data_IF_608101784201
#
_entry.id   IF_608101784201
#
_cell.length_a   1.000
_cell.length_b   1.000
_cell.length_c   1.000
_cell.angle_alpha   90.00
_cell.angle_beta   90.00
_cell.angle_gamma   90.00
#
_symmetry.space_group_name_H-M   'P 1'
#
loop_
_entity.id
_entity.type
_entity.pdbx_description
1 polymer ?
#
# COMPACT_ATOMS: atom_id res chain seq x y z
N UNK A 1 -4.46 16.48 17.70
CA UNK A 1 -3.23 16.11 17.38
C UNK A 1 -2.64 15.46 18.22
N UNK A 2 -1.54 14.35 17.44
CA UNK A 2 -0.88 13.50 18.58
C UNK A 2 0.46 13.43 17.89
N UNK A 3 1.36 12.43 18.52
CA UNK A 3 2.68 12.35 18.59
C UNK A 3 3.24 11.46 18.71
N UNK A 4 4.50 10.84 17.95
CA UNK A 4 5.03 9.62 18.25
C UNK A 4 4.91 8.78 16.63
N UNK A 5 4.93 7.17 17.10
CA UNK A 5 4.95 6.34 15.59
C UNK A 5 3.65 6.28 15.24
N UNK A 6 2.91 6.63 14.38
CA UNK A 6 1.44 6.89 13.30
C UNK A 6 1.57 6.41 12.24
N UNK A 7 0.31 6.04 11.71
CA UNK A 7 -0.28 5.81 10.68
C UNK A 7 -0.14 6.87 9.44
N UNK A 8 0.72 6.98 8.94
CA UNK A 8 0.34 7.96 7.89
C UNK A 8 -1.02 8.55 6.97
N UNK A 9 -0.71 10.46 7.02
CA UNK A 9 -2.29 10.50 6.48
C UNK A 9 -2.70 10.67 5.23
N UNK A 10 -2.09 10.13 4.23
CA UNK A 10 -2.53 9.20 3.03
C UNK A 10 -2.56 7.98 3.26
N UNK A 11 -2.01 7.31 3.98
CA UNK A 11 -2.40 5.48 4.06
C UNK A 11 -3.72 5.50 4.70
N UNK A 12 -3.94 6.52 5.83
CA UNK A 12 -5.68 6.38 6.56
C UNK A 12 -6.21 6.29 5.55
N UNK A 13 -6.14 7.45 4.57
CA UNK A 13 -7.06 8.11 3.47
C UNK A 13 -7.88 6.74 2.66
N UNK A 14 -6.51 6.17 2.25
CA UNK A 14 -6.32 5.29 1.32
C UNK A 14 -6.46 3.76 0.87
N UNK A 15 -5.99 2.97 1.91
CA UNK A 15 -5.30 1.55 1.90
C UNK A 15 -7.00 1.20 3.11
N UNK A 16 -7.92 1.71 3.48
CA UNK A 16 -9.29 1.44 4.03
C UNK A 16 -10.19 0.80 2.77
N UNK A 17 -9.79 0.84 1.21
CA UNK A 17 -10.17 0.48 0.06
C UNK A 17 -9.60 -0.52 -0.20
N UNK A 18 -9.11 -1.63 0.48
CA UNK A 18 -7.67 -3.02 0.65
C UNK A 18 -8.81 -4.01 0.94
N UNK A 19 -9.91 -4.61 0.60
CA UNK A 19 -10.89 -5.54 0.99
C UNK A 19 -10.53 -6.87 1.95
N UNK A 20 -9.18 -7.08 1.69
CA UNK A 20 -8.04 -7.51 2.60
C UNK A 20 -7.68 -7.38 3.73
N UNK A 21 -7.84 -5.96 4.07
CA UNK A 21 -7.42 -5.08 5.32
C UNK A 21 -5.89 -4.40 5.20
N UNK A 22 -5.09 -4.93 4.25
CA UNK A 22 -3.52 -4.68 3.85
C UNK A 22 -2.90 -5.99 4.72
N UNK A 23 -3.47 -7.02 4.96
CA UNK A 23 -3.46 -8.23 5.52
C UNK A 23 -3.24 -9.28 5.08
N UNK A 24 -1.90 -10.12 5.54
CA UNK A 24 -2.28 -11.75 4.38
C UNK A 24 -1.82 -11.83 3.24
N UNK A 25 -1.89 -12.96 2.26
CA UNK A 25 -1.97 -13.28 1.11
C UNK A 25 -2.79 -12.48 -0.37
N UNK A 26 -3.95 -11.84 0.61
CA UNK A 26 -4.81 -11.64 -0.26
C UNK A 26 -4.57 -10.04 -0.55
N UNK A 27 -4.02 -9.19 0.55
CA UNK A 27 -3.61 -7.81 0.72
C UNK A 27 -3.36 -7.10 -1.17
N UNK A 28 -3.92 -5.80 -0.97
CA UNK A 28 -3.12 -5.21 -2.29
C UNK A 28 -1.72 -4.69 -1.57
N UNK A 29 -0.47 -4.36 -2.12
CA UNK A 29 0.57 -3.91 -2.08
C UNK A 29 0.31 -2.49 -2.69
N UNK A 30 -0.13 -1.90 -2.97
CA UNK A 30 -0.59 -0.66 -3.98
C UNK A 30 -0.76 0.52 -2.68
N UNK A 31 -0.77 -0.15 -1.20
CA UNK A 31 -1.15 0.77 -0.23
C UNK A 31 -0.18 0.71 0.71
N UNK A 32 0.91 -0.16 0.52
CA UNK A 32 2.09 -0.29 1.42
C UNK A 32 3.10 -0.93 0.27
N UNK A 33 4.00 0.04 -0.04
CA UNK A 33 5.11 -0.22 -0.85
C UNK A 33 5.79 -0.60 -0.02
N UNK A 34 6.19 -1.74 -0.07
CA UNK A 34 7.11 -2.99 0.65
C UNK A 34 8.99 -1.89 0.31
N UNK A 35 9.71 -2.76 0.97
CA UNK A 35 11.06 -1.62 0.62
C UNK A 35 11.51 -1.42 -0.31
N UNK A 36 12.23 -0.37 -1.08
CA UNK A 36 12.98 -0.10 -2.06
C UNK A 36 13.98 -0.75 -1.65
N UNK A 37 14.47 -2.45 -2.42
CA UNK A 37 15.71 -2.70 -2.20
C UNK A 37 16.34 -1.79 -3.69
N UNK A 38 17.51 -1.57 -3.15
CA UNK A 38 18.16 -0.96 -4.20
C UNK A 38 18.71 -1.93 -5.48
N UNK A 39 18.02 -1.91 -6.73
CA UNK A 39 18.49 -3.31 -7.39
C UNK A 39 19.94 -2.89 -8.05
N UNK A 40 20.17 -1.78 -8.13
CA UNK A 40 21.41 -1.06 -9.31
C UNK A 40 22.74 -1.69 -8.31
N UNK A 41 22.53 -1.64 -6.69
CA UNK A 41 24.37 -2.09 -5.87
C UNK A 41 24.15 -2.78 -5.66
N UNK A 42 22.84 -3.61 -5.35
CA UNK A 42 22.70 -4.80 -4.39
C UNK A 42 23.08 -4.61 -3.07
N UNK A 43 23.00 -3.26 -2.43
CA UNK A 43 23.04 -2.57 -0.88
C UNK A 43 21.65 -3.24 -0.14
N UNK A 44 21.85 -3.85 0.71
CA UNK A 44 21.39 -4.56 1.77
C UNK A 44 20.48 -3.26 1.85
N UNK A 45 19.45 -3.56 1.47
CA UNK A 45 17.78 -3.04 2.35
C UNK A 45 18.18 -2.45 3.85
N UNK A 46 19.08 -3.17 4.77
CA UNK A 46 18.83 -2.99 5.84
C UNK A 46 19.70 -1.82 6.09
N UNK A 47 20.33 -0.99 5.58
CA UNK A 47 20.41 0.31 5.71
C UNK A 47 19.42 1.35 5.88
N UNK A 48 18.68 1.41 6.43
CA UNK A 48 17.30 2.40 7.21
C UNK A 48 16.32 2.07 5.44
N UNK A 49 15.68 1.28 5.14
CA UNK A 49 15.32 1.24 3.65
C UNK A 49 14.02 2.00 4.47
N UNK A 50 13.91 2.93 3.60
CA UNK A 50 12.78 4.22 3.99
C UNK A 50 11.81 3.60 2.92
N UNK A 51 10.80 3.75 3.45
CA UNK A 51 9.53 2.69 2.72
C UNK A 51 8.18 4.33 2.93
N UNK A 52 7.96 4.44 1.50
CA UNK A 52 6.24 5.52 2.17
C UNK A 52 6.17 4.64 2.69
N UNK A 53 5.16 4.95 3.81
CA UNK A 53 4.88 3.99 4.72
C UNK A 53 3.35 3.74 5.50
N UNK A 54 3.00 2.88 5.72
CA UNK A 54 2.04 2.86 6.57
C UNK A 54 1.97 3.83 7.75
N UNK A 55 3.70 3.95 8.08
CA UNK A 55 3.64 4.35 9.23
C UNK A 55 5.16 4.90 9.72
N UNK A 56 5.11 6.39 10.05
CA UNK A 56 6.06 7.22 10.31
C UNK A 56 6.34 7.28 11.87
N UNK A 57 8.16 7.36 12.43
CA UNK A 57 8.09 7.25 13.59
C UNK A 57 8.59 8.75 13.77
N UNK A 58 8.54 9.53 14.79
CA UNK A 58 8.41 10.84 15.29
C UNK A 58 8.07 11.76 14.18
N UNK A 59 6.25 11.32 14.46
CA UNK A 59 5.35 12.20 13.59
C UNK A 59 4.61 12.76 14.75
N UNK A 60 4.64 14.68 13.85
CA UNK A 60 3.33 15.00 14.66
C UNK A 60 2.25 15.20 13.54
N UNK A 61 1.29 14.93 13.76
CA UNK A 61 -0.12 14.39 13.18
C UNK A 61 -1.57 15.10 13.82
N UNK A 62 -2.10 15.68 12.49
CA UNK A 62 -3.60 16.48 13.25
C UNK A 62 -4.56 16.04 11.84
N UNK A 63 -5.70 15.94 12.43
CA UNK A 63 -6.85 15.03 12.04
C UNK A 63 -7.84 15.75 11.70
N UNK A 64 -8.54 16.55 11.18
CA UNK A 64 -9.74 17.29 11.40
C UNK A 64 -10.59 16.93 11.77
N UNK A 65 -11.62 17.78 12.73
CA UNK A 65 -13.05 17.08 12.89
C UNK A 65 -13.86 16.36 11.25
N UNK A 66 -15.28 16.05 11.80
CA UNK A 66 -16.04 15.79 10.16
C UNK A 66 -16.32 16.97 10.01
N UNK A 67 -16.14 17.74 8.71
CA UNK A 67 -17.08 18.61 7.90
C UNK A 67 -17.77 17.94 7.60
N UNK A 68 -19.60 17.77 7.28
CA UNK A 68 -19.84 16.87 6.74
C UNK A 68 -19.56 16.22 5.56
N UNK A 69 -19.08 15.03 5.96
CA UNK A 69 -18.28 13.98 5.35
C UNK A 69 -17.30 14.09 5.34
N UNK A 70 -16.34 15.28 4.93
CA UNK A 70 -14.65 15.57 4.83
C UNK A 70 -14.28 15.82 5.78
N UNK A 71 -12.66 14.69 5.87
CA UNK A 71 -12.06 14.61 6.94
C UNK A 71 -10.51 14.75 6.17
N UNK A 72 -9.77 15.96 6.61
CA UNK A 72 -8.16 16.16 6.34
C UNK A 72 -7.33 15.76 7.42
N UNK A 73 -5.84 14.64 7.00
CA UNK A 73 -5.26 14.92 8.00
C UNK A 73 -4.09 14.89 7.51
N UNK A 74 -3.30 15.49 8.14
CA UNK A 74 -1.97 15.95 8.12
C UNK A 74 -0.67 15.51 8.69
N UNK A 75 0.59 14.98 8.27
CA UNK A 75 1.39 14.59 9.13
C UNK A 75 2.95 15.26 8.86
N UNK A 76 3.80 15.04 9.70
CA UNK A 76 4.99 15.87 9.56
C UNK A 76 6.03 14.96 10.24
N UNK A 77 6.43 13.72 9.97
CA UNK A 77 8.14 13.12 10.52
C UNK A 77 9.20 14.16 10.46
N UNK A 78 9.72 14.12 11.75
CA UNK A 78 10.72 14.78 11.79
C UNK A 78 12.18 13.53 11.43
N UNK A 79 12.79 13.93 10.57
CA UNK A 79 14.30 13.23 10.42
C UNK A 79 15.07 12.81 11.14
N UNK A 80 15.47 11.09 11.69
CA UNK A 80 16.55 11.37 12.43
C UNK A 80 17.73 10.78 11.88
N UNK A 81 18.81 11.94 11.75
CA UNK A 81 20.14 11.70 11.49
C UNK A 81 21.57 12.15 12.31
N UNK A 82 22.10 11.06 12.66
CA UNK A 82 23.69 11.70 13.37
C UNK A 82 24.06 12.88 13.22
N UNK A 83 24.11 13.43 12.33
CA UNK A 83 24.89 14.29 11.50
C UNK A 83 24.06 15.55 11.17
N UNK A 84 22.76 15.69 11.89
CA UNK A 84 21.72 17.13 12.29
C UNK A 84 21.12 17.65 10.87
N UNK A 85 21.40 16.78 9.36
CA UNK A 85 20.62 16.89 8.52
C UNK A 85 19.13 16.72 8.24
N UNK A 86 18.84 17.16 7.59
CA UNK A 86 17.07 17.17 7.11
C UNK A 86 16.69 16.00 6.39
N UNK A 87 17.50 14.65 6.59
CA UNK A 87 17.34 13.44 6.39
C UNK A 87 15.90 12.64 6.31
N UNK A 88 15.76 11.87 5.85
CA UNK A 88 14.56 10.79 5.98
C UNK A 88 13.06 11.97 6.91
N UNK A 89 13.04 13.04 6.34
CA UNK A 89 11.59 13.90 6.78
C UNK A 89 10.86 13.13 5.61
N UNK A 90 9.48 13.26 6.22
CA UNK A 90 7.95 12.81 5.63
C UNK A 90 7.11 14.02 5.88
N UNK A 91 6.34 14.56 4.71
CA UNK A 91 5.20 15.18 5.10
C UNK A 91 4.17 14.17 4.05
N UNK A 92 2.93 14.08 4.94
CA UNK A 92 2.16 13.19 4.67
C UNK A 92 1.08 14.32 4.57
N UNK A 93 -0.41 14.19 3.29
CA UNK A 93 -1.56 14.33 3.81
C UNK A 93 -2.71 13.49 3.45
N UNK A 94 -3.86 13.69 4.03
CA UNK A 94 -4.71 13.00 3.12
C UNK A 94 -6.16 13.24 3.30
N UNK A 95 -7.37 13.11 2.24
CA UNK A 95 -8.58 14.26 2.24
C UNK A 95 -9.03 12.62 2.26
N UNK A 96 -10.51 12.52 2.77
CA UNK A 96 -11.18 11.60 2.62
C UNK A 96 -13.05 12.58 2.53
N UNK A 97 -13.74 11.81 1.99
CA UNK A 97 -15.31 12.21 1.58
C UNK A 97 -15.96 11.11 1.70
N UNK A 98 -16.74 11.03 2.78
CA UNK A 98 -18.16 9.79 3.06
C UNK A 98 -19.14 10.38 2.89
N UNK A 99 -19.99 10.10 2.14
CA UNK A 99 -21.29 10.19 2.46
C UNK A 99 -22.33 9.07 1.11
N UNK A 100 -23.38 8.74 2.44
CA UNK A 100 -23.96 7.62 2.19
C UNK A 100 -23.21 6.44 1.41
N UNK A 101 -23.19 6.04 0.06
CA UNK A 101 -22.57 4.90 -0.53
C UNK A 101 -22.18 5.42 -0.82
N UNK A 102 -21.32 6.49 -1.46
CA UNK A 102 -19.85 6.84 -1.95
C UNK A 102 -19.20 7.00 -0.75
N UNK A 103 -17.78 6.87 -0.81
CA UNK A 103 -16.03 6.90 -0.34
C UNK A 103 -15.42 7.09 -1.00
N UNK A 104 -14.59 7.96 -1.16
CA UNK A 104 -13.73 8.82 -2.06
C UNK A 104 -12.15 9.50 -0.65
N UNK A 105 -11.24 8.89 -1.17
CA UNK A 105 -9.53 8.97 -0.28
C UNK A 105 -8.64 9.44 -1.23
N UNK A 106 -7.96 10.76 -1.46
CA UNK A 106 -6.92 10.89 -1.72
C UNK A 106 -5.84 10.88 -0.70
N UNK A 107 -4.56 10.41 -1.06
CA UNK A 107 -3.26 10.47 -0.63
C UNK A 107 -2.40 11.33 -0.97
N UNK A 108 -1.46 12.42 -0.28
CA UNK A 108 -0.24 12.79 -0.77
C UNK A 108 0.68 12.64 -0.12
N UNK A 109 2.22 12.14 -0.40
CA UNK A 109 2.96 11.87 0.59
C UNK A 109 4.43 12.27 -0.27
N UNK A 110 5.37 12.76 0.70
CA UNK A 110 6.80 12.87 0.14
C UNK A 110 7.71 13.03 1.35
N UNK A 111 8.69 11.87 0.96
CA UNK A 111 9.62 11.28 1.97
C UNK A 111 11.30 12.00 1.28
N UNK A 112 12.26 12.84 1.87
CA UNK A 112 13.41 13.29 1.82
C UNK A 112 14.24 12.48 2.24
N UNK A 113 15.19 11.69 1.57
CA UNK A 113 16.26 10.89 2.31
C UNK A 113 17.28 11.80 2.54
N UNK A 114 17.50 12.92 2.24
CA UNK A 114 18.51 13.52 1.87
C UNK A 114 20.31 12.75 1.14
N UNK A 115 21.04 13.98 1.08
CA UNK A 115 22.16 13.80 -0.02
C UNK A 115 23.17 12.86 0.54
N UNK A 116 22.72 12.10 1.85
CA UNK A 116 24.11 11.24 1.92
C UNK A 116 23.74 9.66 1.77
N UNK A 117 22.22 9.73 1.64
CA UNK A 117 22.03 7.93 0.87
C UNK A 117 22.49 7.87 -0.43
N UNK A 118 23.67 7.52 -0.76
CA UNK A 118 24.32 6.79 -1.98
C UNK A 118 23.66 6.74 -2.89
N UNK A 119 22.34 6.25 -2.84
CA UNK A 119 21.57 5.22 -3.46
C UNK A 119 19.74 5.95 -3.80
N UNK A 120 19.56 6.50 -2.65
CA UNK A 120 18.03 7.09 -2.96
C UNK A 120 17.93 8.62 -2.36
N UNK A 121 17.43 9.53 -3.28
CA UNK A 121 17.39 10.92 -2.52
C UNK A 121 16.02 11.24 -2.19
N UNK A 122 14.61 11.54 -2.95
CA UNK A 122 13.60 11.86 -2.57
C UNK A 122 12.30 10.67 -2.92
N UNK A 123 11.40 10.76 -2.24
CA UNK A 123 10.05 9.91 -2.85
C UNK A 123 8.74 10.34 -3.00
N UNK A 124 8.33 10.95 -3.97
CA UNK A 124 7.02 11.33 -3.98
C UNK A 124 5.95 10.38 -4.93
N UNK A 125 4.35 10.72 -3.83
CA UNK A 125 3.72 9.59 -4.29
C UNK A 125 2.60 10.15 -3.66
N UNK A 126 1.66 9.73 -4.58
CA UNK A 126 0.14 10.39 -4.31
C UNK A 126 -0.85 8.76 -4.56
N UNK A 127 -1.93 8.75 -4.01
CA UNK A 127 -3.12 7.51 -4.05
C UNK A 127 -4.11 7.90 -3.92
N UNK A 128 -5.10 7.69 -4.65
CA UNK A 128 -6.46 7.92 -4.83
C UNK A 128 -7.05 6.53 -4.59
N UNK A 129 -8.43 6.73 -3.78
CA UNK A 129 -9.18 5.60 -3.59
C UNK A 129 -10.17 5.84 -3.79
N UNK A 130 -11.36 4.93 -3.49
CA UNK A 130 -13.13 4.95 -3.70
C UNK A 130 -13.91 3.58 -3.43
N UNK A 131 -15.16 3.82 -2.99
CA UNK A 131 -15.71 2.70 -3.17
C UNK A 131 -17.19 3.00 -3.27
N UNK A 132 -18.50 2.59 -3.74
CA UNK A 132 -19.41 2.87 -3.91
C UNK A 132 -20.19 1.48 -3.84
N UNK A 133 -21.55 1.22 -2.41
CA UNK A 133 -22.47 0.45 -1.95
C UNK A 133 -23.68 0.42 -2.91
N UNK A 134 -23.68 -0.28 -3.95
CA UNK A 134 -25.26 -0.49 -3.99
C UNK A 134 -25.83 -1.58 -3.85
N UNK A 135 -25.83 -1.59 -1.91
CA UNK A 135 -26.14 -2.19 -1.32
C UNK A 135 -26.37 -4.32 -1.51
N UNK A 136 -26.38 -4.86 -2.60
CA UNK A 136 -26.10 -5.74 -3.05
C UNK A 136 -24.99 -5.99 -3.24
N UNK A 137 -24.08 -5.17 -3.48
CA UNK A 137 -22.42 -5.37 -3.70
C UNK A 137 -21.97 -3.87 -3.52
N UNK A 138 -20.39 -3.77 -2.96
CA UNK A 138 -20.10 -2.98 -2.93
C UNK A 138 -18.77 -3.04 -4.05
N UNK A 139 -18.58 -1.90 -4.36
CA UNK A 139 -17.53 -2.06 -5.57
C UNK A 139 -15.92 -1.40 -5.06
N UNK A 140 -15.00 -1.33 -5.17
CA UNK A 140 -14.00 -0.62 -4.84
C UNK A 140 -12.93 -0.62 -5.39
N UNK A 141 -12.56 0.46 -6.21
CA UNK A 141 -10.97 1.13 -6.62
C UNK A 141 -10.28 1.87 -6.18
N UNK A 142 -9.04 1.86 -6.76
CA UNK A 142 -7.80 2.65 -6.26
C UNK A 142 -6.10 2.67 -7.34
N UNK A 143 -5.58 3.54 -6.93
CA UNK A 143 -4.75 4.01 -7.79
C UNK A 143 -3.60 4.47 -6.66
N UNK A 144 -1.93 3.91 -7.13
CA UNK A 144 -0.98 4.35 -6.19
C UNK A 144 -0.26 4.85 -7.45
N UNK A 145 0.87 5.98 -7.20
CA UNK A 145 1.51 6.43 -8.19
C UNK A 145 2.83 7.10 -7.26
N UNK A 146 4.55 6.24 -7.20
CA UNK A 146 5.25 6.66 -6.89
C UNK A 146 6.18 7.03 -7.35
N UNK A 147 7.26 8.01 -7.19
CA UNK A 147 8.49 8.26 -8.39
C UNK A 147 9.50 8.28 -7.26
N UNK A 148 10.47 7.28 -7.51
CA UNK A 148 11.52 7.06 -6.38
C UNK A 148 12.91 7.79 -7.74
N UNK A 149 13.74 8.86 -6.64
CA UNK A 149 14.84 9.26 -7.42
C UNK A 149 15.96 8.63 -7.10
N UNK A 150 16.88 7.70 -7.93
CA UNK A 150 17.75 6.82 -7.63
C UNK A 150 18.78 7.02 -8.46
N UNK A 151 19.62 8.34 -7.36
CA UNK A 151 21.24 8.59 -8.55
C UNK A 151 20.78 9.59 -9.41
N UNK A 152 20.98 8.98 -11.04
CA UNK A 152 20.39 9.89 -12.38
C UNK A 152 19.10 8.95 -12.85
N UNK A 153 18.43 8.16 -12.19
CA UNK A 153 17.42 7.62 -13.13
C UNK A 153 16.04 7.74 -11.95
N UNK A 154 14.89 7.89 -12.63
CA UNK A 154 14.00 8.28 -11.94
C UNK A 154 13.38 7.03 -12.28
N UNK A 155 12.80 6.61 -10.89
CA UNK A 155 12.21 4.96 -11.26
C UNK A 155 10.50 5.68 -10.61
N UNK A 156 9.88 4.99 -11.70
CA UNK A 156 7.96 5.44 -11.59
C UNK A 156 7.25 3.92 -11.37
N UNK A 157 6.22 3.94 -9.89
CA UNK A 157 5.79 2.65 -9.82
C UNK A 157 4.56 2.99 -10.14
N UNK A 158 3.47 2.76 -10.52
CA UNK A 158 2.15 2.71 -11.17
C UNK A 158 1.31 1.06 -10.77
N UNK A 159 0.64 1.32 -9.18
CA UNK A 159 -0.56 0.51 -9.05
C UNK A 159 -1.53 0.85 -9.05
N UNK A 160 -2.78 -0.11 -9.40
CA UNK A 160 -3.77 0.08 -9.84
C UNK A 160 -4.50 -1.04 -9.24
N UNK A 161 -5.77 -1.39 -8.46
CA UNK A 161 -6.82 -1.87 -7.45
C UNK A 161 -8.20 -2.08 -8.02
N UNK A 162 -8.79 -2.74 -8.15
CA UNK A 162 -10.18 -3.40 -8.25
C UNK A 162 -10.71 -4.15 -7.79
N UNK A 163 -11.39 -4.39 -6.55
CA UNK A 163 -12.57 -4.91 -5.44
C UNK A 163 -13.35 -5.01 -5.77
N UNK A 164 -14.47 -6.28 -5.30
CA UNK A 164 -16.05 -6.02 -4.75
C UNK A 164 -15.99 -6.89 -3.69
N UNK A 165 -16.17 -6.61 -2.51
CA UNK A 165 -17.41 -7.59 -1.27
C UNK A 165 -18.87 -7.52 -1.72
N UNK A 166 -18.92 -8.50 -1.34
CA UNK A 166 -20.63 -9.10 -1.45
C UNK A 166 -21.42 -10.06 -0.13
N UNK A 167 -22.42 -9.81 0.40
CA UNK A 167 -22.88 -10.79 1.23
C UNK A 167 -23.27 -11.94 0.42
N UNK A 168 -22.64 -13.22 0.80
CA UNK A 168 -23.48 -14.39 0.74
C UNK A 168 -23.36 -15.48 1.42
N UNK A 169 -24.84 -16.31 1.89
CA UNK A 169 -25.17 -16.44 2.93
C UNK A 169 -24.93 -15.78 4.54
N UNK A 170 -24.68 -16.44 5.40
CA UNK A 170 -24.25 -15.95 6.32
C UNK A 170 -22.81 -15.42 6.43
N UNK A 171 -21.68 -14.93 5.74
CA UNK A 171 -20.82 -14.39 5.28
C UNK A 171 -20.71 -13.13 4.23
N UNK A 172 -19.06 -12.89 3.95
CA UNK A 172 -19.04 -11.88 2.63
C UNK A 172 -17.67 -12.30 1.90
N UNK A 173 -18.29 -12.49 0.81
CA UNK A 173 -17.39 -12.47 -0.59
C UNK A 173 -16.82 -11.68 -0.74
N UNK A 174 -15.54 -11.82 -0.84
CA UNK A 174 -13.85 -10.01 -1.12
C UNK A 174 -13.18 -11.08 -2.08
N UNK A 175 -13.10 -10.36 -3.65
CA UNK A 175 -12.01 -10.44 -4.67
C UNK A 175 -11.49 -9.22 -4.84
N UNK A 176 -10.63 -9.16 -5.08
CA UNK A 176 -9.25 -8.18 -5.50
C UNK A 176 -8.69 -8.24 -6.75
N UNK A 177 -8.53 -7.51 -7.44
CA UNK A 177 -7.23 -7.61 -8.87
C UNK A 177 -6.37 -6.19 -8.88
N UNK A 178 -5.48 -6.42 -8.79
CA UNK A 178 -3.69 -6.19 -8.73
C UNK A 178 -3.63 -6.14 -9.83
N UNK A 179 -2.45 -4.74 -10.73
CA UNK A 179 -1.73 -4.51 -11.40
C UNK A 179 -0.72 -3.72 -11.00
N UNK A 180 0.79 -4.07 -10.99
CA UNK A 180 1.71 -3.56 -10.43
C UNK A 180 2.34 -2.80 -11.47
N UNK A 181 3.45 -2.04 -11.46
CA UNK A 181 4.22 -1.52 -12.79
C UNK A 181 5.12 -0.79 -12.46
N UNK A 182 6.54 -1.58 -12.55
CA UNK A 182 7.57 -0.65 -12.46
C UNK A 182 8.38 -0.05 -13.56
N UNK A 183 8.78 1.39 -13.99
CA UNK A 183 9.47 2.09 -14.97
C UNK A 183 10.52 2.34 -14.63
N UNK A 184 11.90 1.69 -15.20
CA UNK A 184 12.85 2.47 -14.46
C UNK A 184 13.57 1.79 -15.75
N UNK A 185 14.70 3.13 -16.24
CA UNK A 185 15.98 3.28 -17.42
C UNK A 185 15.60 2.46 -18.09
N UNK A 186 14.03 2.90 -19.44
CA UNK A 186 13.68 2.68 -20.01
C UNK A 186 13.11 1.24 -20.28
N UNK A 187 12.97 0.59 -19.35
CA UNK A 187 12.28 -0.72 -19.27
C UNK A 187 10.99 -0.73 -18.11
N UNK A 188 10.39 -1.72 -18.04
CA UNK A 188 8.89 -2.25 -17.75
C UNK A 188 8.90 -3.67 -16.88
N UNK A 189 8.35 -3.56 -15.97
CA UNK A 189 8.09 -4.70 -15.18
C UNK A 189 6.61 -4.24 -14.94
N UNK A 190 6.01 -5.91 -15.02
CA UNK A 190 4.50 -5.70 -14.20
C UNK A 190 4.20 -7.21 -13.86
N UNK A 191 3.51 -6.86 -13.33
CA UNK A 191 2.88 -7.98 -12.33
C UNK A 191 1.14 -8.04 -12.16
N UNK A 192 0.50 -9.26 -12.18
CA UNK A 192 -1.13 -9.08 -12.12
C UNK A 192 -1.39 -10.19 -10.31
N UNK A 193 -2.46 -9.44 -9.68
CA UNK A 193 -2.48 -10.26 -8.39
C UNK A 193 -3.93 -10.15 -8.88
N UNK A 194 -4.40 -11.79 -8.86
CA UNK A 194 -5.61 -11.82 -7.93
C UNK A 194 -5.75 -12.32 -6.94
N UNK A 195 -7.17 -12.14 -5.90
CA UNK A 195 -7.36 -12.70 -4.64
C UNK A 195 -8.57 -12.58 -4.24
N UNK A 196 -9.24 -14.78 -4.04
CA UNK A 196 -10.31 -14.31 -3.67
C UNK A 196 -10.70 -15.23 -1.91
N UNK A 197 -11.79 -14.17 -0.92
CA UNK A 197 -11.66 -14.73 -0.14
C UNK A 197 -13.10 -15.00 0.05
N UNK A 198 -13.28 -15.76 1.29
CA UNK A 198 -14.64 -15.51 2.05
C UNK A 198 -14.36 -15.61 3.38
N UNK A 199 -15.37 -14.77 4.38
CA UNK A 199 -14.93 -14.51 5.76
C UNK A 199 -16.61 -14.82 6.04
N UNK A 200 -16.54 -15.75 7.07
CA UNK A 200 -17.97 -16.40 7.53
C UNK A 200 -17.75 -15.96 8.73
N UNK A 201 -18.97 -15.45 9.78
CA UNK A 201 -19.21 -14.77 10.95
C UNK A 201 -19.82 -16.04 11.78
N UNK A 202 -18.70 -15.98 12.76
CA UNK A 202 -19.34 -17.39 13.41
C UNK A 202 -20.15 -16.75 14.84
N UNK A 203 -19.54 -15.42 15.39
CA UNK A 203 -20.28 -14.55 16.41
C UNK A 203 -20.02 -13.20 15.95
N UNK A 204 -20.69 -12.12 16.53
CA UNK A 204 -20.15 -10.84 16.66
C UNK A 204 -19.06 -9.98 16.91
N UNK A 205 -18.35 -11.50 17.53
CA UNK A 205 -16.84 -11.03 17.76
C UNK A 205 -15.86 -12.04 17.10
N UNK A 206 -15.95 -13.53 16.59
CA UNK A 206 -15.51 -14.25 16.02
C UNK A 206 -16.16 -14.89 14.27
N UNK A 207 -14.61 -14.59 13.20
CA UNK A 207 -14.97 -14.81 12.27
C UNK A 207 -13.90 -15.78 11.77
N UNK A 208 -13.85 -17.15 10.91
CA UNK A 208 -13.26 -17.90 9.80
C UNK A 208 -12.98 -16.77 8.53
N UNK A 209 -12.21 -17.09 8.49
CA UNK A 209 -11.75 -16.60 6.89
C UNK A 209 -10.99 -17.79 6.11
N UNK A 210 -11.17 -17.75 5.08
CA UNK A 210 -10.05 -18.22 3.64
C UNK A 210 -9.87 -17.37 2.56
N UNK A 211 -8.98 -17.38 2.27
CA UNK A 211 -7.90 -16.81 1.23
C UNK A 211 -7.13 -17.30 0.09
N UNK A 212 -7.36 -17.39 -1.09
CA UNK A 212 -6.87 -17.73 -2.66
C UNK A 212 -5.88 -16.44 -3.22
N UNK A 213 -4.92 -16.73 -3.05
CA UNK A 213 -3.92 -15.58 -4.04
C UNK A 213 -3.34 -16.07 -4.83
N UNK A 214 -3.66 -15.44 -6.36
CA UNK A 214 -2.50 -15.72 -7.48
C UNK A 214 -1.88 -14.54 -7.99
N UNK A 215 -0.78 -14.45 -8.06
CA UNK A 215 0.22 -13.62 -8.47
C UNK A 215 1.26 -13.78 -9.77
N UNK A 216 1.35 -13.50 -10.61
CA UNK A 216 1.75 -13.98 -11.88
C UNK A 216 3.00 -12.00 -11.90
N UNK A 217 3.98 -12.30 -12.38
CA UNK A 217 5.10 -11.94 -13.30
C UNK A 217 5.11 -11.63 -15.19
N UNK A 218 4.75 -10.42 -15.67
CA UNK A 218 4.42 -10.65 -17.06
C UNK A 218 5.88 -9.82 -17.42
N UNK A 219 6.19 -9.09 -17.20
CA UNK A 219 7.50 -8.74 -17.92
C UNK A 219 8.53 -8.31 -17.34
N UNK A 220 9.83 -8.29 -17.15
CA UNK A 220 11.09 -8.61 -16.34
C UNK A 220 11.97 -7.93 -17.31
N UNK A 221 12.51 -6.84 -16.76
CA UNK A 221 13.75 -6.16 -17.01
C UNK A 221 14.88 -5.71 -15.95
N UNK A 222 14.92 -6.70 -15.19
CA UNK A 222 16.41 -7.12 -14.46
C UNK A 222 15.88 -7.16 -13.00
N UNK A 223 14.61 -6.44 -12.80
CA UNK A 223 14.35 -6.27 -11.26
C UNK A 223 13.16 -6.49 -11.26
N UNK A 224 12.50 -7.69 -10.72
CA UNK A 224 11.51 -7.90 -10.78
C UNK A 224 10.24 -7.39 -9.94
N UNK A 225 9.48 -6.21 -10.41
CA UNK A 225 8.38 -5.92 -10.00
C UNK A 225 7.53 -7.14 -8.95
N UNK A 226 7.51 -8.08 -8.92
CA UNK A 226 7.38 -9.44 -8.12
C UNK A 226 8.03 -9.54 -6.84
N UNK A 227 9.88 -9.05 -6.90
CA UNK A 227 10.46 -8.75 -5.58
C UNK A 227 9.49 -7.81 -4.70
N UNK A 228 8.94 -6.96 -5.15
CA UNK A 228 8.34 -6.29 -4.43
C UNK A 228 6.66 -6.38 -4.03
N UNK A 229 6.46 -7.44 -4.55
CA UNK A 229 4.96 -8.16 -4.75
C UNK A 229 4.77 -9.41 -4.41
N UNK A 230 5.73 -10.20 -3.46
CA UNK A 230 5.40 -11.80 -3.38
C UNK A 230 4.55 -12.10 -2.39
N UNK A 231 3.62 -13.15 -2.59
CA UNK A 231 2.81 -13.62 -1.42
C UNK A 231 3.53 -14.42 0.07
N UNK A 232 4.86 -14.34 -0.38
CA UNK A 232 5.40 -14.90 0.39
C UNK A 232 7.09 -14.85 0.42
N UNK A 233 8.21 -15.45 0.39
CA UNK A 233 9.58 -15.02 0.79
C UNK A 233 9.64 -15.91 -0.35
N UNK A 234 10.10 -15.45 -1.38
CA UNK A 234 11.04 -16.37 -2.31
C UNK A 234 10.52 -14.85 -3.90
N UNK A 235 11.88 -15.05 -4.59
CA UNK A 235 12.31 -14.19 -6.01
C UNK A 235 11.35 -14.80 -6.87
N UNK A 236 10.29 -14.23 -7.37
CA UNK A 236 9.77 -14.31 -8.95
C UNK A 236 10.71 -14.17 -9.87
N UNK A 237 11.09 -15.17 -10.70
CA UNK A 237 11.89 -15.18 -11.99
C UNK A 237 10.96 -14.34 -12.60
N UNK A 238 11.64 -14.34 -14.01
CA UNK A 238 10.66 -13.54 -15.51
C UNK A 238 9.66 -14.37 -15.80
N UNK A 239 8.48 -14.34 -15.97
CA UNK A 239 7.45 -15.17 -16.07
C UNK A 239 7.08 -16.26 -14.75
N UNK A 240 7.89 -15.56 -13.68
CA UNK A 240 7.58 -16.00 -12.65
C UNK A 240 6.12 -16.30 -11.91
N UNK A 241 5.05 -17.55 -11.53
CA UNK A 241 4.03 -17.67 -10.83
C UNK A 241 3.89 -17.73 -9.47
N UNK A 242 3.18 -17.49 -8.33
CA UNK A 242 2.82 -17.64 -7.23
C UNK A 242 1.46 -17.67 -6.57
N UNK A 243 1.46 -18.87 -6.07
CA UNK A 243 -0.11 -18.70 -5.21
C UNK A 243 0.12 -19.39 -4.05
N UNK A 244 -1.32 -19.03 -3.09
CA UNK A 244 -0.99 -19.43 -1.88
C UNK A 244 -2.71 -19.83 -1.31
N UNK A 245 -2.69 -20.21 -0.55
CA UNK A 245 -4.17 -20.57 0.68
C UNK A 245 -3.68 -19.86 1.47
N UNK A 246 -4.64 -19.40 2.27
CA UNK A 246 -4.54 -18.93 3.86
C UNK A 246 -5.63 -18.66 4.24
N UNK A 247 -5.79 -20.01 5.77
CA UNK A 247 -7.13 -20.29 6.25
C UNK A 247 -6.81 -19.56 8.19
N UNK A 248 -7.46 -18.80 8.37
CA UNK A 248 -7.95 -17.95 9.70
C UNK A 248 -8.95 -17.66 10.68
N UNK A 249 -9.12 -17.12 11.74
CA UNK A 249 -9.45 -17.08 12.53
C UNK A 249 -9.50 -15.88 12.93
N UNK A 250 -10.22 -14.67 12.83
CA UNK A 250 -10.04 -13.39 13.94
C UNK A 250 -11.30 -13.37 14.71
N UNK A 251 -10.69 -12.56 15.79
CA UNK A 251 -11.30 -12.81 17.16
C UNK A 251 -11.07 -11.16 17.98
N UNK A 252 -12.25 -10.61 18.24
CA UNK A 252 -11.97 -9.68 18.58
C UNK A 252 -12.40 -9.83 20.39
N UNK A 253 -11.59 -8.93 21.78
CA UNK A 253 -11.98 -9.34 22.28
C UNK A 253 -12.59 -7.93 23.31
#
# INVERSE_FOLDING_TARGET
>A
VRMGRELTAAYNATARYDVFGSVGIGQSRLWADGEIADPINNVNANAGAVTTNQRISNALTYVSPDFSGFKVGVNYGFGETTNGNSDSRYMGAGLMYDNGPLSLGLGLERLNNGANSVAVSDIDAWSLGGSYDFGVAKLLAGYRQSTVDIATVENKRNGYYLAVTAPVGPGLVRASYNRYENKYNGGKDKADQLSVGYVYGLSKRTSVYGTYSYLKQKDYNGIPASAMYTLGSGDLKSNGKQQGIQVGVSHAF
#
